data_IF_698487222560
#
_entry.id   IF_698487222560
#
_cell.length_a   1.000
_cell.length_b   1.000
_cell.length_c   1.000
_cell.angle_alpha   90.00
_cell.angle_beta   90.00
_cell.angle_gamma   90.00
#
_symmetry.space_group_name_H-M   'P 1'
#
loop_
_entity.id
_entity.type
_entity.pdbx_description
1 polymer ?
#
# COMPACT_ATOMS: atom_id res chain seq x y z
N UNK A 1 -4.62 -20.31 0.29
CA UNK A 1 -5.83 -20.20 -0.85
C UNK A 1 -4.32 -20.27 -2.18
N UNK A 2 -4.74 -20.12 -3.30
CA UNK A 2 -4.23 -19.44 -4.86
C UNK A 2 -4.83 -18.14 -5.28
N UNK A 3 -4.88 -18.04 -6.12
CA UNK A 3 -4.96 -16.67 -6.84
C UNK A 3 -6.69 -16.73 -7.52
N UNK A 4 -6.91 -17.62 -8.27
CA UNK A 4 -8.14 -18.20 -8.51
C UNK A 4 -9.12 -18.22 -7.39
N UNK A 5 -8.66 -19.16 -6.83
CA UNK A 5 -9.36 -19.21 -4.93
C UNK A 5 -10.20 -18.08 -4.58
N UNK A 6 -8.91 -17.47 -4.20
CA UNK A 6 -8.76 -15.73 -3.95
C UNK A 6 -10.10 -14.98 -4.51
N UNK A 7 -10.04 -14.95 -6.30
CA UNK A 7 -10.81 -14.02 -7.07
C UNK A 7 -11.95 -14.54 -7.21
N UNK A 8 -12.24 -15.84 -7.34
CA UNK A 8 -14.00 -16.27 -7.45
C UNK A 8 -14.43 -16.06 -5.72
N UNK A 9 -13.74 -16.18 -4.59
CA UNK A 9 -14.42 -15.97 -3.86
C UNK A 9 -14.81 -14.26 -3.49
N UNK A 10 -13.75 -13.29 -4.08
CA UNK A 10 -14.45 -11.61 -4.13
C UNK A 10 -15.33 -11.73 -4.93
N UNK A 11 -15.59 -12.63 -6.00
CA UNK A 11 -16.49 -12.01 -6.94
C UNK A 11 -18.25 -13.36 -6.55
N UNK A 12 -18.08 -14.05 -5.47
CA UNK A 12 -18.99 -14.54 -5.22
C UNK A 12 -19.68 -13.40 -3.60
N UNK A 13 -19.33 -12.37 -3.42
CA UNK A 13 -19.56 -11.48 -2.52
C UNK A 13 -19.67 -10.65 -2.66
N UNK A 14 -20.62 -9.88 -1.89
CA UNK A 14 -21.45 -8.12 -1.88
C UNK A 14 -20.93 -7.65 -0.71
N UNK A 15 -21.21 -6.04 -0.96
CA UNK A 15 -20.94 -5.30 0.20
C UNK A 15 -19.25 -5.59 0.46
N UNK A 16 -18.78 -5.65 -0.05
CA UNK A 16 -16.95 -5.90 0.49
C UNK A 16 -16.18 -4.70 0.81
N UNK A 17 -15.68 -4.51 2.27
CA UNK A 17 -15.10 -3.93 2.36
C UNK A 17 -13.66 -3.70 3.25
N UNK A 18 -12.70 -3.10 2.02
CA UNK A 18 -11.51 -3.78 2.27
C UNK A 18 -10.72 -2.86 3.05
N UNK A 19 -10.18 -3.27 4.09
CA UNK A 19 -8.59 -2.65 5.05
C UNK A 19 -7.70 -2.17 4.65
N UNK A 20 -6.71 -1.34 5.02
CA UNK A 20 -5.47 -1.31 5.10
C UNK A 20 -4.99 -1.29 6.48
N UNK A 21 -3.60 -1.34 6.60
CA UNK A 21 -3.27 -1.35 7.89
C UNK A 21 -3.23 0.16 8.47
N UNK A 22 -2.60 0.02 9.51
CA UNK A 22 -2.96 1.46 11.06
C UNK A 22 -1.81 2.30 9.87
N UNK A 23 -0.77 2.51 10.03
CA UNK A 23 0.11 2.74 9.66
C UNK A 23 0.48 3.03 7.75
N UNK A 24 -0.69 3.51 6.82
CA UNK A 24 -0.93 3.27 5.76
C UNK A 24 0.18 3.46 4.97
N UNK A 25 0.97 2.88 4.08
CA UNK A 25 2.14 3.14 2.93
C UNK A 25 1.26 3.35 1.33
N UNK A 26 2.78 3.55 0.78
CA UNK A 26 2.05 3.20 -0.61
C UNK A 26 1.83 1.83 -1.09
N UNK A 27 1.96 0.90 -0.40
CA UNK A 27 1.98 -0.71 -1.53
C UNK A 27 0.24 -1.31 -0.46
N UNK A 28 -0.13 -0.83 0.67
CA UNK A 28 -1.41 -1.34 1.27
C UNK A 28 -2.55 -0.39 0.86
N UNK A 29 -2.38 0.62 0.84
CA UNK A 29 -3.32 1.95 0.15
C UNK A 29 -3.53 1.43 -1.18
N UNK A 30 -2.68 1.94 -2.37
CA UNK A 30 -2.32 1.20 -3.78
C UNK A 30 -3.45 -0.08 -4.27
N UNK A 31 -2.82 -0.81 -3.71
CA UNK A 31 -2.92 -2.49 -3.55
C UNK A 31 -4.35 -2.01 -3.48
N UNK A 32 -5.21 -2.13 -2.24
CA UNK A 32 -6.38 -2.02 -1.56
C UNK A 32 -7.32 -1.10 -2.75
N UNK A 33 -7.03 0.04 -3.16
CA UNK A 33 -7.65 0.91 -4.33
C UNK A 33 -7.84 0.61 -5.82
N UNK A 34 -6.64 -0.13 -5.91
CA UNK A 34 -6.52 -1.42 -7.16
C UNK A 34 -7.80 -2.28 -7.23
N UNK A 35 -7.74 -2.78 -6.12
CA UNK A 35 -8.43 -4.01 -5.65
C UNK A 35 -9.97 -3.54 -5.85
N UNK A 36 -10.41 -2.29 -5.41
CA UNK A 36 -11.75 -1.95 -5.23
C UNK A 36 -12.16 -1.23 -6.52
N UNK A 37 -11.31 -1.07 -7.24
CA UNK A 37 -11.64 -0.08 -8.55
C UNK A 37 -12.20 -1.42 -9.54
N UNK A 38 -10.88 -2.80 -9.50
CA UNK A 38 -11.30 -3.69 -10.12
C UNK A 38 -12.58 -4.31 -9.93
N UNK A 39 -12.70 -4.51 -8.69
CA UNK A 39 -14.70 -5.17 -8.16
C UNK A 39 -15.40 -4.35 -9.02
N UNK A 40 -15.54 -3.11 -8.85
CA UNK A 40 -16.61 -2.48 -8.53
C UNK A 40 -16.55 -2.01 -10.33
N UNK A 41 -15.76 -2.72 -11.20
CA UNK A 41 -16.04 -2.83 -12.47
C UNK A 41 -16.11 -4.03 -13.18
N UNK A 42 -16.02 -5.58 -11.99
CA UNK A 42 -16.93 -6.29 -12.09
C UNK A 42 -18.14 -6.25 -11.07
N UNK A 43 -18.94 -5.17 -11.38
CA UNK A 43 -20.02 -5.26 -10.35
C UNK A 43 -20.43 -5.65 -9.51
N UNK A 44 -18.82 -5.63 -8.44
CA UNK A 44 -19.33 -5.74 -7.36
C UNK A 44 -19.38 -4.41 -6.27
N UNK A 45 -20.59 -4.15 -4.95
CA UNK A 45 -20.51 -3.45 -4.50
C UNK A 45 -19.29 -2.86 -3.18
N UNK A 46 -17.85 -2.44 -3.63
CA UNK A 46 -17.01 -2.78 -3.05
C UNK A 46 -16.39 -1.27 -2.84
N UNK A 47 -16.09 -0.80 -1.64
CA UNK A 47 -15.37 0.13 -1.17
C UNK A 47 -14.28 -0.02 -0.16
N UNK A 48 -13.16 1.15 0.18
CA UNK A 48 -12.17 0.85 1.13
C UNK A 48 -12.56 1.14 2.58
N UNK A 49 -11.89 0.88 3.77
CA UNK A 49 -12.44 1.41 4.97
C UNK A 49 -12.02 2.71 4.71
N UNK A 50 -12.81 4.18 5.60
CA UNK A 50 -12.11 5.29 5.54
C UNK A 50 -11.16 5.49 6.18
N UNK A 51 -10.05 4.82 6.29
CA UNK A 51 -8.92 4.90 7.43
C UNK A 51 -8.43 6.31 7.87
N UNK A 52 -8.59 6.79 9.12
CA UNK A 52 -8.16 8.06 9.20
C UNK A 52 -6.75 8.22 9.39
N UNK A 53 -6.09 7.84 9.20
CA UNK A 53 -4.67 7.66 9.60
C UNK A 53 -3.52 7.51 8.01
N UNK A 54 -4.64 7.80 6.80
CA UNK A 54 -4.55 7.62 5.11
C UNK A 54 -3.70 8.93 5.55
N UNK A 55 -2.47 9.06 4.63
CA UNK A 55 -1.98 10.57 4.99
C UNK A 55 -2.01 11.29 3.47
N UNK A 56 -1.35 12.57 3.58
CA UNK A 56 -1.93 13.48 2.45
C UNK A 56 -1.94 12.85 1.46
N UNK A 57 -0.67 12.49 1.07
CA UNK A 57 -0.05 11.90 -0.07
C UNK A 57 -0.62 10.76 -0.78
N UNK A 58 -0.78 9.68 0.00
CA UNK A 58 -1.93 8.60 -0.33
C UNK A 58 -3.30 9.37 -0.65
N UNK A 59 -3.56 9.85 -0.21
CA UNK A 59 -5.68 10.24 0.14
C UNK A 59 -5.85 10.32 -1.07
N UNK A 60 -5.34 11.28 -2.08
CA UNK A 60 -6.17 11.52 -3.48
C UNK A 60 -5.73 9.94 -4.21
N UNK A 61 -5.36 9.09 -3.88
CA UNK A 61 -5.10 7.17 -4.73
C UNK A 61 -6.41 6.78 -3.82
N UNK A 62 -6.92 7.05 -2.71
CA UNK A 62 -7.75 6.05 -2.02
C UNK A 62 -9.26 7.06 -2.00
N UNK A 63 -9.37 7.99 -1.36
CA UNK A 63 -10.57 8.70 -1.25
C UNK A 63 -11.66 8.53 -2.05
N UNK A 64 -11.88 8.64 -3.46
CA UNK A 64 -12.44 8.15 -4.51
C UNK A 64 -13.47 6.69 -4.34
N UNK A 65 -12.75 6.15 -3.50
CA UNK A 65 -12.88 4.55 -2.95
C UNK A 65 -13.53 4.54 -1.52
N UNK A 66 -13.71 5.41 -0.62
CA UNK A 66 -14.24 5.46 0.79
C UNK A 66 -15.76 4.98 0.80
N UNK A 67 -16.07 4.34 2.06
CA UNK A 67 -17.09 4.18 1.75
C UNK A 67 -17.94 5.09 2.36
N UNK A 68 -18.94 5.48 1.79
CA UNK A 68 -19.98 6.35 2.96
C UNK A 68 -20.61 6.13 4.12
N UNK A 69 -21.11 7.08 4.76
CA UNK A 69 -21.43 6.90 6.15
C UNK A 69 -22.34 5.55 6.66
N UNK A 70 -23.51 5.01 5.47
CA UNK A 70 -24.63 4.08 5.33
C UNK A 70 -23.94 2.83 4.88
N UNK A 71 -22.93 2.84 4.58
CA UNK A 71 -22.65 1.77 4.10
C UNK A 71 -22.15 0.43 5.04
N UNK A 72 -22.72 -0.86 4.68
CA UNK A 72 -22.62 -2.05 5.91
C UNK A 72 -21.96 -2.86 4.90
N UNK A 73 -21.01 -3.49 5.62
CA UNK A 73 -20.09 -4.60 5.26
C UNK A 73 -20.59 -5.75 5.14
N UNK A 74 -20.70 -6.10 4.26
CA UNK A 74 -21.09 -8.08 4.22
C UNK A 74 -20.04 -8.95 4.52
N UNK A 75 -18.87 -8.18 3.88
CA UNK A 75 -17.44 -9.04 3.77
C UNK A 75 -16.42 -8.33 4.05
N UNK A 76 -15.57 -8.44 4.58
CA UNK A 76 -13.80 -7.76 4.75
C UNK A 76 -12.93 -8.40 4.23
N UNK A 77 -11.91 -7.57 3.60
CA UNK A 77 -11.36 -7.97 3.03
C UNK A 77 -9.55 -7.11 3.48
N UNK A 78 -8.88 -7.98 4.42
CA UNK A 78 -7.36 -7.18 4.69
C UNK A 78 -6.71 -6.88 3.85
N UNK A 79 -5.73 -6.07 3.18
CA UNK A 79 -4.55 -5.86 2.36
C UNK A 79 -3.64 -5.56 2.67
N UNK A 80 -2.79 -6.21 2.83
CA UNK A 80 -1.19 -5.98 2.77
C UNK A 80 -1.11 -5.32 4.54
N UNK A 81 -1.77 -6.74 5.61
CA UNK A 81 -2.02 -6.27 7.18
C UNK A 81 -1.75 -7.97 7.94
N UNK A 82 -0.36 -8.03 7.97
CA UNK A 82 -0.06 -9.10 8.69
C UNK A 82 -0.28 -10.04 9.92
N UNK A 83 -1.08 -9.01 10.82
CA UNK A 83 -1.67 -8.86 11.88
C UNK A 83 -2.70 -8.28 12.52
N UNK A 84 -3.59 -8.92 12.63
CA UNK A 84 -5.01 -8.04 13.53
C UNK A 84 -4.49 -7.01 13.93
N UNK A 85 -3.58 -6.41 15.08
CA UNK A 85 -2.71 -5.86 15.66
C UNK A 85 -2.49 -4.47 15.00
N UNK A 86 -2.61 -5.12 13.57
CA UNK A 86 -2.22 -3.81 12.21
C UNK A 86 -3.56 -3.31 11.96
N UNK A 87 -4.55 -3.51 11.81
CA UNK A 87 -5.53 -3.27 11.56
C UNK A 87 -5.84 -1.34 12.25
N UNK A 88 -6.77 -1.03 11.27
CA UNK A 88 -6.86 0.65 11.57
C UNK A 88 -7.44 0.85 12.67
N UNK A 89 -7.05 2.18 13.68
CA UNK A 89 -7.69 2.27 14.59
C UNK A 89 -9.05 2.71 14.29
N UNK A 90 -9.89 1.91 15.33
CA UNK A 90 -11.53 2.17 15.35
C UNK A 90 -11.95 1.75 14.13
N UNK A 91 -11.10 0.41 13.89
CA UNK A 91 -12.24 -0.83 12.86
C UNK A 91 -12.56 -1.40 13.98
N UNK A 92 -13.82 -1.58 14.02
CA UNK A 92 -14.40 -3.00 14.73
C UNK A 92 -15.02 -4.04 13.91
N UNK A 93 -14.44 -5.44 13.70
CA UNK A 93 -14.80 -6.42 12.78
C UNK A 93 -14.18 -7.30 12.93
N UNK A 94 -14.49 -8.48 12.16
CA UNK A 94 -13.91 -9.44 11.76
C UNK A 94 -13.22 -9.12 10.49
N UNK A 95 -12.20 -10.10 9.90
CA UNK A 95 -11.79 -9.79 8.63
C UNK A 95 -11.82 -11.67 8.03
N UNK A 96 -13.01 -11.54 7.02
CA UNK A 96 -13.17 -12.50 6.18
C UNK A 96 -11.97 -13.22 5.62
N UNK A 97 -11.32 -12.50 4.50
CA UNK A 97 -9.99 -12.18 3.72
C UNK A 97 -9.08 -11.79 3.99
N UNK A 98 -7.80 -12.26 4.06
CA UNK A 98 -6.60 -11.30 4.04
C UNK A 98 -5.92 -11.86 2.53
N UNK A 99 -5.35 -11.09 2.42
CA UNK A 99 -4.56 -10.65 0.94
C UNK A 99 -3.19 -10.13 1.30
N UNK A 100 -1.72 -10.76 1.73
CA UNK A 100 -0.53 -10.53 1.83
C UNK A 100 0.80 -10.88 1.32
N UNK A 101 1.79 -10.25 1.07
CA UNK A 101 3.12 -10.68 1.26
C UNK A 101 4.09 -11.14 2.52
N UNK A 102 3.55 -10.55 3.53
CA UNK A 102 4.61 -10.87 4.94
C UNK A 102 4.72 -12.45 4.64
N UNK A 103 5.99 -12.68 5.25
CA UNK A 103 5.97 -14.38 5.65
C UNK A 103 5.70 -14.53 7.17
N UNK A 104 5.52 -12.90 7.88
CA UNK A 104 5.08 -12.97 9.26
C UNK A 104 3.48 -12.73 9.76
N UNK A 105 2.98 -13.06 8.39
CA UNK A 105 1.43 -13.03 8.54
C UNK A 105 1.03 -13.80 9.22
N UNK A 106 0.55 -13.62 10.28
CA UNK A 106 -0.55 -14.62 11.57
C UNK A 106 -1.54 -15.60 11.16
N UNK A 107 -2.10 -15.31 9.99
CA UNK A 107 -3.40 -16.06 9.51
C UNK A 107 -4.67 -15.68 10.44
N UNK A 108 -4.39 -14.56 10.66
CA UNK A 108 -5.53 -14.29 12.08
C UNK A 108 -7.20 -14.07 11.36
N UNK A 109 -7.21 -13.88 9.64
CA UNK A 109 -8.05 -13.40 8.97
C UNK A 109 -9.27 -14.98 9.08
N UNK A 110 -10.39 -15.04 8.15
CA UNK A 110 -11.50 -16.71 8.09
C UNK A 110 -10.34 -16.82 6.82
N UNK A 111 -10.15 -16.80 6.06
CA UNK A 111 -9.15 -17.31 4.47
C UNK A 111 -8.09 -16.31 4.70
N UNK A 112 -7.29 -17.20 3.82
CA UNK A 112 -6.01 -15.96 3.60
C UNK A 112 -5.27 -16.40 2.16
N UNK A 113 -4.62 -15.78 1.59
CA UNK A 113 -3.90 -15.79 0.48
C UNK A 113 -2.77 -14.73 0.34
N UNK A 114 -1.17 -15.38 1.19
CA UNK A 114 0.00 -15.16 1.46
C UNK A 114 0.83 -15.64 0.48
N UNK A 115 1.67 -14.71 0.42
CA UNK A 115 2.80 -14.81 -1.36
C UNK A 115 3.93 -14.50 -0.60
N UNK A 116 4.22 -14.68 0.04
CA UNK A 116 5.58 -14.32 0.75
C UNK A 116 7.57 -14.61 -0.46
N UNK A 117 6.73 -15.07 -1.95
CA UNK A 117 7.59 -15.14 -2.45
C UNK A 117 7.14 -13.41 -3.20
N UNK A 118 6.71 -12.15 -3.16
CA UNK A 118 6.72 -11.68 -3.85
C UNK A 118 7.24 -10.16 -3.18
N UNK A 119 7.76 -9.42 -3.27
CA UNK A 119 8.00 -8.44 -3.36
C UNK A 119 7.39 -6.77 -2.38
N UNK A 120 6.32 -7.21 -2.74
CA UNK A 120 4.59 -6.37 -2.33
C UNK A 120 3.67 -7.29 -2.31
N UNK A 121 2.48 -6.55 -1.81
CA UNK A 121 1.27 -6.71 -1.74
C UNK A 121 0.48 -6.40 -3.12
N UNK A 122 0.89 -5.64 -3.62
CA UNK A 122 0.75 -5.19 -5.24
C UNK A 122 0.81 -6.26 -6.36
N UNK A 123 1.90 -7.05 -6.34
CA UNK A 123 2.17 -8.24 -7.16
C UNK A 123 1.02 -9.36 -6.92
N UNK A 124 0.56 -9.29 -5.72
CA UNK A 124 -0.18 -10.29 -5.47
C UNK A 124 -1.80 -9.90 -5.88
N UNK A 125 -1.98 -9.13 -5.55
CA UNK A 125 -3.21 -8.29 -5.74
C UNK A 125 -3.49 -8.24 -7.59
N UNK A 126 -2.23 -7.63 -8.27
CA UNK A 126 -2.36 -8.14 -9.30
C UNK A 126 -2.64 -9.46 -10.20
N UNK A 127 -2.30 -10.16 -9.55
CA UNK A 127 -2.58 -11.79 -10.12
C UNK A 127 -4.01 -12.09 -9.59
N UNK A 128 -4.80 -11.74 -8.64
CA UNK A 128 -5.66 -11.58 -8.34
C UNK A 128 -6.87 -11.10 -9.19
N UNK A 129 -6.48 -10.10 -9.38
CA UNK A 129 -6.91 -9.47 -10.52
C UNK A 129 -7.63 -9.51 -11.75
N UNK A 130 -6.32 -10.28 -11.96
CA UNK A 130 -6.26 -11.09 -13.55
C UNK A 130 -6.83 -12.15 -13.70
N UNK A 131 -6.73 -13.04 -12.23
CA UNK A 131 -7.88 -13.93 -12.36
C UNK A 131 -9.30 -14.07 -12.26
N UNK A 132 -9.32 -12.73 -11.98
CA UNK A 132 -11.39 -12.36 -12.13
C UNK A 132 -11.13 -12.21 -13.63
N UNK A 133 -11.04 -12.19 -14.96
CA UNK A 133 -11.00 -12.11 -16.13
C UNK A 133 -11.13 -11.08 -16.42
N UNK A 134 -10.49 -9.87 -15.83
CA UNK A 134 -10.68 -8.73 -15.93
C UNK A 134 -9.45 -7.89 -16.30
N UNK A 135 -9.42 -7.20 -17.21
CA UNK A 135 -7.95 -6.90 -17.85
C UNK A 135 -7.68 -5.10 -16.89
N UNK A 136 -6.52 -5.29 -16.23
CA UNK A 136 -6.30 -4.10 -15.79
C UNK A 136 -6.33 -2.59 -16.47
N UNK A 137 -6.92 -1.77 -16.10
CA UNK A 137 -7.18 -0.43 -16.56
C UNK A 137 -5.57 0.20 -16.18
N UNK A 138 -5.14 1.76 -17.38
CA UNK A 138 -4.34 2.27 -16.70
C UNK A 138 -4.80 3.16 -15.36
N UNK A 139 -5.40 3.61 -14.68
CA UNK A 139 -5.27 3.44 -13.40
C UNK A 139 -5.31 2.74 -12.38
N UNK A 140 -5.62 1.59 -12.61
CA UNK A 140 -5.24 0.00 -11.76
C UNK A 140 -3.71 -0.02 -11.98
N UNK A 141 -3.39 -0.06 -12.91
CA UNK A 141 -1.89 -0.84 -13.74
C UNK A 141 -0.96 0.22 -12.96
N UNK A 142 -1.19 2.07 -12.57
CA UNK A 142 -0.82 2.99 -12.29
C UNK A 142 -0.98 2.70 -10.41
N UNK A 143 -1.93 2.60 -9.70
CA UNK A 143 -1.56 2.22 -8.07
C UNK A 143 -1.09 0.58 -8.26
N UNK A 144 -1.34 -0.47 -8.80
CA UNK A 144 -0.53 -1.37 -8.48
C UNK A 144 0.84 -0.77 -8.64
N UNK A 145 1.54 -0.09 -9.36
CA UNK A 145 2.60 0.01 -9.69
C UNK A 145 3.29 1.07 -8.64
N UNK A 146 2.47 1.89 -7.94
CA UNK A 146 2.77 2.96 -6.68
C UNK A 146 2.60 1.53 -5.31
N UNK A 147 2.08 0.80 -5.43
CA UNK A 147 2.64 -0.08 -4.61
C UNK A 147 3.96 -1.15 -4.45
N UNK A 148 4.44 -1.66 -5.84
CA UNK A 148 5.00 -2.30 -6.18
C UNK A 148 6.50 -1.42 -5.72
N UNK A 149 6.77 -0.35 -6.56
CA UNK A 149 7.36 1.18 -6.31
C UNK A 149 7.88 1.36 -4.83
N UNK A 150 6.91 1.36 -4.35
CA UNK A 150 7.38 2.19 -2.92
C UNK A 150 7.27 1.14 -2.19
N UNK A 151 7.10 -0.49 -1.88
CA UNK A 151 7.49 -1.43 -1.00
C UNK A 151 8.98 -1.80 -1.50
N UNK A 152 9.54 -1.89 -2.51
CA UNK A 152 10.73 -2.27 -3.36
C UNK A 152 11.91 -1.07 -3.36
N UNK A 153 11.23 0.12 -2.53
CA UNK A 153 12.33 1.41 -2.68
C UNK A 153 12.80 1.59 -3.85
N UNK A 154 11.53 1.59 -4.78
CA UNK A 154 11.96 2.47 -6.26
C UNK A 154 13.16 1.01 -6.88
N UNK A 155 12.85 -0.06 -6.85
CA UNK A 155 13.72 -1.40 -6.82
C UNK A 155 15.14 -1.75 -6.61
N UNK A 156 15.47 -0.72 -5.32
CA UNK A 156 16.99 -0.73 -4.63
C UNK A 156 16.50 -1.53 -3.38
N UNK A 157 15.60 -1.83 -2.76
CA UNK A 157 15.53 -2.96 -1.71
C UNK A 157 16.18 -4.67 -1.96
N UNK A 158 16.38 -4.87 -1.10
CA UNK A 158 16.87 -6.42 -1.30
C UNK A 158 15.62 -7.24 -1.51
N UNK A 159 14.44 -7.26 -1.44
CA UNK A 159 13.22 -7.85 -1.81
C UNK A 159 12.51 -7.47 -2.89
N UNK A 160 13.68 -6.81 -4.06
CA UNK A 160 13.34 -6.80 -5.45
C UNK A 160 14.13 -7.99 -5.77
N UNK A 161 13.24 -8.51 -6.84
CA UNK A 161 13.26 -9.66 -7.56
C UNK A 161 13.07 -9.66 -9.17
N UNK A 162 13.71 -10.28 -10.04
CA UNK A 162 13.24 -10.73 -11.25
C UNK A 162 11.88 -10.78 -11.78
N UNK A 163 10.80 -11.16 -10.99
CA UNK A 163 9.74 -11.33 -10.62
C UNK A 163 8.79 -10.41 -10.85
N UNK A 164 9.29 -9.01 -9.92
CA UNK A 164 9.09 -7.79 -9.69
C UNK A 164 9.52 -6.93 -10.85
N UNK A 165 10.59 -6.99 -11.76
CA UNK A 165 11.20 -6.06 -12.78
C UNK A 165 9.72 -6.89 -13.73
N UNK A 166 9.74 -8.00 -14.01
CA UNK A 166 8.36 -8.02 -14.86
C UNK A 166 7.26 -7.71 -14.53
N UNK A 167 6.59 -7.62 -13.39
CA UNK A 167 5.32 -7.40 -13.02
C UNK A 167 5.62 -5.50 -13.28
N UNK A 168 6.51 -5.11 -13.30
CA UNK A 168 6.62 -3.38 -13.23
C UNK A 168 6.79 -3.30 -14.90
N UNK A 169 7.26 -3.60 -15.89
CA UNK A 169 7.29 -4.13 -17.14
C UNK A 169 5.84 -4.39 -18.04
N UNK A 170 5.29 -5.30 -17.12
CA UNK A 170 3.94 -5.73 -17.35
C UNK A 170 2.56 -4.20 -17.18
N UNK A 171 2.81 -3.33 -15.93
CA UNK A 171 2.00 -2.29 -15.30
C UNK A 171 2.46 -1.54 -16.17
N UNK A 172 3.74 -0.83 -16.67
CA UNK A 172 3.98 0.17 -17.85
C UNK A 172 3.49 -0.38 -19.50
N UNK A 173 3.15 -1.61 -19.54
CA UNK A 173 2.91 -2.04 -20.98
C UNK A 173 1.46 -1.40 -20.87
N UNK A 174 0.32 -2.14 -19.59
CA UNK A 174 -0.87 -1.77 -19.23
C UNK A 174 -1.15 -0.22 -19.18
N UNK A 175 0.20 0.91 -19.00
CA UNK A 175 -0.27 2.08 -19.35
C UNK A 175 -0.44 3.19 -17.94
N UNK A 176 0.53 1.73 -16.77
CA UNK A 176 0.76 2.64 -15.64
C UNK A 176 1.85 4.12 -16.05
N UNK A 177 1.26 5.26 -15.45
CA UNK A 177 1.95 6.63 -15.27
C UNK A 177 3.62 6.57 -14.48
N UNK A 178 4.34 5.84 -14.81
CA UNK A 178 6.10 5.93 -14.17
C UNK A 178 6.39 7.09 -13.73
N UNK A 179 5.72 8.28 -14.82
CA UNK A 179 6.66 9.62 -14.54
C UNK A 179 5.57 10.30 -13.27
N UNK A 180 4.92 10.21 -13.05
CA UNK A 180 3.72 10.88 -12.04
C UNK A 180 4.00 9.87 -11.14
N UNK A 181 4.22 8.25 -11.00
CA UNK A 181 4.64 7.81 -9.75
C UNK A 181 6.33 8.22 -9.33
N UNK A 182 7.27 8.35 -9.80
CA UNK A 182 8.52 8.73 -9.46
C UNK A 182 8.73 10.20 -9.09
N UNK A 183 7.95 10.92 -9.65
CA UNK A 183 7.50 12.22 -9.00
C UNK A 183 7.57 12.69 -8.01
N UNK A 184 5.81 12.05 -7.93
CA UNK A 184 5.20 11.97 -6.37
C UNK A 184 5.80 11.08 -5.42
N UNK A 185 6.82 10.34 -5.64
CA UNK A 185 6.62 9.64 -4.22
C UNK A 185 8.61 9.55 -4.40
N UNK A 186 8.82 9.47 -5.06
CA UNK A 186 10.61 9.32 -5.18
C UNK A 186 11.07 10.83 -5.26
N UNK A 187 11.10 11.81 -5.96
CA UNK A 187 11.52 13.04 -6.76
C UNK A 187 11.30 14.35 -5.53
N UNK A 188 9.62 14.61 -5.41
CA UNK A 188 9.05 15.82 -4.81
C UNK A 188 9.58 15.96 -3.58
N UNK A 189 10.15 17.01 -3.25
CA UNK A 189 11.12 17.21 -1.82
C UNK A 189 10.35 18.47 -1.54
N UNK A 190 9.63 18.50 -0.31
CA UNK A 190 9.42 20.02 0.34
C UNK A 190 9.95 20.64 0.85
N UNK A 191 9.56 22.22 0.54
CA UNK A 191 11.13 23.35 1.31
C UNK A 191 11.59 22.74 2.81
N UNK A 192 10.64 22.40 3.18
CA UNK A 192 10.42 22.06 4.77
C UNK A 192 11.90 20.91 5.21
N UNK A 193 11.13 19.76 4.59
CA UNK A 193 12.35 18.30 4.37
C UNK A 193 13.84 18.52 3.97
N UNK A 194 14.13 19.35 3.18
CA UNK A 194 15.23 19.94 2.68
C UNK A 194 15.82 20.88 3.88
N UNK A 195 15.46 21.99 4.54
CA UNK A 195 15.57 22.74 5.45
C UNK A 195 15.99 21.47 6.82
N UNK A 196 15.33 20.99 6.61
CA UNK A 196 15.55 19.91 7.90
C UNK A 196 16.37 18.62 7.53
N UNK A 197 16.90 18.13 6.97
CA UNK A 197 17.97 17.29 5.95
C UNK A 197 19.52 18.14 6.02
N UNK A 198 19.12 19.63 5.60
CA UNK A 198 20.72 20.23 5.76
C UNK A 198 20.61 20.70 7.32
N UNK A 199 20.20 20.40 8.82
CA UNK A 199 20.19 20.51 9.42
C UNK A 199 20.82 19.12 10.18
N UNK A 200 19.70 18.28 9.64
CA UNK A 200 20.99 16.64 9.97
C UNK A 200 22.14 16.63 9.76
N UNK A 201 22.36 16.51 8.09
CA UNK A 201 23.89 16.67 7.99
C UNK A 201 24.92 17.59 8.53
N UNK A 202 24.44 18.76 8.98
CA UNK A 202 25.34 19.84 9.98
C UNK A 202 25.98 19.52 10.74
N UNK A 203 24.55 18.73 11.58
CA UNK A 203 24.99 18.33 13.25
C UNK A 203 25.49 16.58 13.27
N UNK A 204 25.74 16.10 12.12
CA UNK A 204 26.16 14.85 12.39
C UNK A 204 27.37 15.09 12.58
N UNK A 205 27.60 13.83 13.93
CA UNK A 205 28.99 13.54 14.60
C UNK A 205 29.28 12.45 14.48
N UNK A 206 30.62 12.43 14.04
CA UNK A 206 30.84 10.76 13.88
C UNK A 206 32.27 10.43 14.71
N UNK A 207 31.93 8.95 15.50
CA UNK A 207 33.00 7.98 16.02
C UNK A 207 33.03 6.90 15.34
N UNK A 208 34.27 6.30 16.27
CA UNK A 208 34.88 5.36 15.77
C UNK A 208 35.29 4.99 14.43
N UNK A 209 36.25 5.93 13.72
CA UNK A 209 36.66 6.03 12.59
C UNK A 209 35.63 6.35 11.91
N UNK A 210 34.21 6.54 11.88
CA UNK A 210 33.46 6.90 10.91
C UNK A 210 31.96 5.80 10.63
N UNK A 211 32.90 4.85 11.62
CA UNK A 211 31.89 3.38 11.57
C UNK A 211 30.30 3.77 12.56
N UNK A 212 30.14 5.06 12.98
CA UNK A 212 28.91 5.10 14.25
C UNK A 212 28.77 6.97 13.54
N UNK A 213 27.66 7.11 12.84
CA UNK A 213 27.19 8.49 13.17
C UNK A 213 26.33 8.77 14.23
N UNK A 214 26.11 9.99 14.44
CA UNK A 214 24.98 10.47 15.31
C UNK A 214 24.48 11.66 15.40
N UNK A 215 23.14 11.86 15.24
CA UNK A 215 22.56 13.33 15.69
C UNK A 215 21.89 13.78 16.69
N UNK A 216 21.97 15.10 16.98
CA UNK A 216 20.74 15.38 17.99
C UNK A 216 19.80 16.36 17.72
N UNK A 217 18.93 16.39 17.69
CA UNK A 217 18.13 17.23 17.63
C UNK A 217 17.68 17.77 18.76
N UNK A 218 17.86 19.23 19.61
CA UNK A 218 17.31 19.87 21.00
C UNK A 218 16.85 21.55 20.43
N UNK A 219 16.86 21.64 19.49
CA UNK A 219 15.83 22.75 18.90
C UNK A 219 14.96 22.65 18.59
N UNK A 220 14.43 21.63 17.63
CA UNK A 220 12.97 21.82 16.75
C UNK A 220 11.30 21.60 17.66
N UNK A 221 11.15 22.49 17.76
CA UNK A 221 10.08 22.29 18.53
C UNK A 221 9.03 20.97 17.85
N UNK A 222 8.04 20.20 18.67
CA UNK A 222 7.56 19.50 17.66
C UNK A 222 6.45 19.79 17.02
N UNK A 223 6.10 21.32 16.88
CA UNK A 223 4.87 22.29 15.59
C UNK A 223 5.81 22.12 14.39
N UNK A 224 6.98 22.62 14.49
CA UNK A 224 8.07 22.68 13.10
C UNK A 224 8.27 21.39 12.67
N UNK A 225 7.80 20.32 13.43
CA UNK A 225 8.21 19.04 12.59
C UNK A 225 6.72 18.55 12.51
N UNK A 226 5.76 18.81 12.68
CA UNK A 226 4.67 18.73 11.81
C UNK A 226 3.61 19.64 10.80
N UNK A 227 4.85 20.38 10.63
CA UNK A 227 4.50 21.18 8.85
C UNK A 227 4.79 20.11 7.86
N UNK A 228 4.30 19.85 7.22
CA UNK A 228 4.65 19.74 5.68
C UNK A 228 5.34 18.07 5.06
N UNK A 229 5.56 17.23 6.09
CA UNK A 229 6.01 16.01 5.85
C UNK A 229 4.70 15.53 4.90
#
# INVERSE_FOLDING_TARGET
MNYKQCAKLLLTHENILIVTHRNPDGDTVASAAALCSALRRGGRNAYLYPNPQVNRHLRPFAEKYFAPEDFTAKYTVAVDVATEGMLPKGFEGAVDLCIDHHPTNSGYAGETLVRADKSSCAEAVMEVILCMNTDLTPDEATLLYIGLTTDTGCFQYSNTSAASFRAAAELLRLGADNSMVSTVFFRKVSRARLKLESMIYSGLQYFRDGKIAAVSYTHLRAHETVLDL
#
